data_IF_093465127714
#
_entry.id   IF_093465127714
#
_cell.length_a   1.000
_cell.length_b   1.000
_cell.length_c   1.000
_cell.angle_alpha   90.00
_cell.angle_beta   90.00
_cell.angle_gamma   90.00
#
_symmetry.space_group_name_H-M   'P 1'
#
loop_
_entity.id
_entity.type
_entity.pdbx_description
1 polymer ?
#
# COMPACT_ATOMS: atom_id res chain seq x y z
N UNK A 1 -1.66 0.34 13.49
CA UNK A 1 -0.29 -0.42 12.62
C UNK A 1 -0.35 -1.79 13.00
N UNK A 2 -0.68 -2.83 11.96
CA UNK A 2 -0.30 -4.02 11.84
C UNK A 2 0.69 -4.12 11.41
N UNK A 3 2.22 -4.60 12.42
CA UNK A 3 2.92 -5.53 11.85
C UNK A 3 3.02 -7.13 11.52
N UNK A 4 3.33 -7.32 10.39
CA UNK A 4 3.11 -8.57 9.56
C UNK A 4 4.16 -9.26 9.75
N UNK A 5 4.52 -10.57 10.89
CA UNK A 5 5.74 -11.35 11.09
C UNK A 5 5.49 -12.84 9.41
N UNK A 6 6.26 -12.80 8.82
CA UNK A 6 6.22 -13.87 8.02
C UNK A 6 6.91 -14.98 8.88
N UNK A 7 6.20 -16.14 8.49
CA UNK A 7 6.42 -17.60 8.90
C UNK A 7 7.32 -18.11 7.69
N UNK A 8 8.60 -18.41 8.29
CA UNK A 8 9.67 -19.08 7.14
C UNK A 8 8.53 -20.51 6.39
N UNK A 9 7.98 -21.20 7.04
CA UNK A 9 8.26 -22.66 6.96
C UNK A 9 6.36 -22.66 5.87
N UNK A 10 6.29 -21.46 5.49
CA UNK A 10 5.02 -21.58 4.05
C UNK A 10 5.55 -21.40 3.06
N UNK A 11 6.59 -21.27 2.88
CA UNK A 11 7.68 -20.66 1.32
C UNK A 11 9.07 -20.92 1.44
N UNK A 12 9.39 -21.24 0.18
CA UNK A 12 11.08 -22.05 0.24
C UNK A 12 11.11 -20.22 -0.56
N UNK A 13 11.80 -18.88 -0.25
CA UNK A 13 12.26 -18.02 -1.22
C UNK A 13 12.97 -17.97 -2.30
N UNK A 14 13.65 -19.23 -2.37
CA UNK A 14 14.66 -19.31 -3.81
C UNK A 14 13.12 -19.55 -4.78
N UNK A 15 12.25 -20.16 -5.02
CA UNK A 15 11.73 -20.65 -5.88
C UNK A 15 10.71 -19.19 -6.28
N UNK A 16 10.43 -18.63 -7.29
CA UNK A 16 9.82 -17.89 -7.72
C UNK A 16 8.39 -18.26 -8.31
N UNK A 17 7.51 -17.44 -8.60
CA UNK A 17 6.00 -17.90 -8.27
C UNK A 17 5.93 -18.58 -9.76
N UNK A 18 6.29 -18.36 -10.59
CA UNK A 18 6.20 -18.45 -12.18
C UNK A 18 7.09 -19.69 -12.20
N UNK A 19 7.56 -20.24 -11.31
CA UNK A 19 8.18 -21.19 -11.24
C UNK A 19 8.02 -22.56 -10.53
N UNK A 20 6.78 -22.02 -9.93
CA UNK A 20 6.24 -23.21 -9.15
C UNK A 20 4.97 -23.97 -10.26
N UNK A 21 5.12 -25.47 -10.06
CA UNK A 21 4.04 -26.43 -10.91
C UNK A 21 2.76 -25.14 -10.23
N UNK A 22 1.53 -25.54 -11.26
CA UNK A 22 0.23 -25.46 -10.87
C UNK A 22 -0.49 -26.12 -9.73
N UNK A 23 -0.06 -26.97 -9.30
CA UNK A 23 -0.86 -27.45 -7.86
C UNK A 23 -0.19 -26.96 -7.04
N UNK A 24 0.92 -26.82 -6.69
CA UNK A 24 2.27 -26.18 -5.90
C UNK A 24 1.24 -24.56 -5.36
N UNK A 25 1.27 -23.76 -6.81
CA UNK A 25 0.83 -22.40 -6.55
C UNK A 25 -0.56 -22.30 -6.47
N UNK A 26 -1.89 -23.26 -6.54
CA UNK A 26 -2.99 -23.47 -5.94
C UNK A 26 -3.32 -23.83 -4.77
N UNK A 27 -2.40 -24.32 -4.13
CA UNK A 27 -2.28 -24.91 -2.85
C UNK A 27 -1.74 -23.82 -1.46
N UNK A 28 -0.40 -23.02 -2.34
CA UNK A 28 -0.39 -22.00 -1.53
C UNK A 28 -1.00 -20.61 -1.95
N UNK A 29 -1.90 -20.58 -2.63
CA UNK A 29 -2.78 -19.56 -2.95
C UNK A 29 -3.79 -19.88 -1.61
N UNK A 30 -4.62 -20.92 -1.57
CA UNK A 30 -5.59 -21.54 -0.67
C UNK A 30 -5.00 -21.24 1.07
N UNK A 31 -3.30 -21.59 1.04
CA UNK A 31 -3.52 -21.22 2.57
C UNK A 31 -3.31 -19.84 2.44
N UNK A 32 -3.14 -19.17 1.67
CA UNK A 32 -3.10 -17.53 1.81
C UNK A 32 -4.25 -16.68 2.20
N UNK A 33 -5.28 -17.74 1.21
CA UNK A 33 -6.78 -16.89 1.77
C UNK A 33 -7.23 -17.78 2.88
N UNK A 34 -7.07 -18.96 4.00
CA UNK A 34 -7.16 -19.37 5.07
C UNK A 34 -6.60 -18.62 5.59
N UNK A 35 -5.08 -17.95 5.95
CA UNK A 35 -4.66 -17.28 6.65
C UNK A 35 -5.38 -15.64 6.70
N UNK A 36 -5.78 -15.22 5.49
CA UNK A 36 -6.50 -13.79 5.20
C UNK A 36 -7.88 -14.09 6.18
N UNK A 37 -8.43 -14.97 5.58
CA UNK A 37 -10.01 -15.29 6.52
C UNK A 37 -9.66 -15.60 8.40
N UNK A 38 -8.47 -16.03 8.41
CA UNK A 38 -8.23 -16.46 9.86
C UNK A 38 -8.18 -15.27 9.79
N UNK A 39 -7.23 -13.93 9.58
CA UNK A 39 -7.23 -12.68 10.17
C UNK A 39 -8.22 -11.70 10.44
N UNK A 40 -9.03 -12.30 9.36
CA UNK A 40 -10.36 -11.15 9.12
C UNK A 40 -11.20 -11.68 9.98
N UNK A 41 -11.12 -12.81 10.56
CA UNK A 41 -12.39 -13.21 11.87
C UNK A 41 -11.54 -12.87 13.08
N UNK A 42 -10.21 -12.92 13.90
CA UNK A 42 -10.07 -12.71 14.51
C UNK A 42 -10.00 -10.83 14.79
N UNK A 43 -9.84 -10.08 13.91
CA UNK A 43 -10.10 -8.23 13.52
C UNK A 43 -11.85 -8.11 14.26
N UNK A 44 -12.58 -8.87 13.60
CA UNK A 44 -13.83 -8.87 13.72
C UNK A 44 -14.48 -9.18 15.36
N UNK A 45 -13.21 -10.07 15.62
CA UNK A 45 -13.75 -10.66 17.20
C UNK A 45 -13.34 -9.66 18.11
N UNK A 46 -12.14 -9.26 17.64
CA UNK A 46 -11.34 -7.66 18.47
C UNK A 46 -12.76 -6.70 18.17
N UNK A 47 -12.85 -6.28 17.31
CA UNK A 47 -13.96 -5.52 17.02
C UNK A 47 -15.43 -5.39 17.84
N UNK A 48 -15.86 -6.44 17.99
CA UNK A 48 -17.14 -6.90 18.18
C UNK A 48 -16.80 -7.06 20.10
N UNK A 49 -15.52 -7.21 20.47
CA UNK A 49 -15.43 -7.67 22.14
C UNK A 49 -14.92 -6.25 22.73
N UNK A 50 -13.77 -5.40 21.64
CA UNK A 50 -13.49 -3.81 22.27
C UNK A 50 -13.60 -3.02 22.05
N UNK A 51 -14.75 -3.22 20.79
CA UNK A 51 -15.44 -1.84 20.36
C UNK A 51 -14.59 -1.61 19.18
N UNK A 52 -13.44 -1.66 18.85
CA UNK A 52 -12.37 -1.20 17.85
C UNK A 52 -12.94 -1.37 16.82
N UNK A 53 -12.42 0.03 15.85
CA UNK A 53 -12.79 -0.14 14.29
C UNK A 53 -12.36 -1.62 13.64
N UNK A 54 -13.23 -2.04 12.66
CA UNK A 54 -12.41 -3.11 12.02
C UNK A 54 -12.65 -2.54 10.80
N UNK A 55 -11.94 -1.53 10.59
CA UNK A 55 -11.50 -1.00 8.56
C UNK A 55 -10.39 -0.01 9.16
N UNK A 56 -9.81 0.21 8.00
CA UNK A 56 -9.05 1.65 7.68
C UNK A 56 -7.58 1.49 8.88
N UNK A 57 -7.26 0.27 8.85
CA UNK A 57 -5.82 -0.41 9.16
C UNK A 57 -4.80 0.52 8.01
N UNK A 58 -3.41 0.51 9.25
CA UNK A 58 -2.36 0.94 8.32
C UNK A 58 -1.66 -0.52 8.54
N UNK A 59 -1.19 -0.63 7.30
CA UNK A 59 -0.37 -2.39 6.98
C UNK A 59 1.22 -1.84 7.09
N UNK A 60 1.83 -2.46 7.83
CA UNK A 60 3.20 -2.36 7.36
C UNK A 60 4.12 -3.86 7.43
N UNK A 61 4.80 -4.05 6.17
CA UNK A 61 5.23 -5.47 6.28
C UNK A 61 6.96 -5.34 5.80
N UNK A 62 8.29 -5.77 5.71
CA UNK A 62 9.33 -5.58 5.53
C UNK A 62 9.92 -7.22 4.92
N UNK A 63 10.29 -7.57 4.03
CA UNK A 63 10.50 -8.72 3.30
C UNK A 63 9.59 -9.62 3.39
N UNK A 64 10.08 -10.69 3.65
CA UNK A 64 8.65 -11.43 3.83
C UNK A 64 7.50 -11.55 4.71
N UNK A 65 7.36 -10.34 5.08
CA UNK A 65 6.37 -9.56 6.40
C UNK A 65 6.00 -8.95 4.85
N UNK A 66 6.35 -8.16 4.59
CA UNK A 66 5.89 -6.93 3.07
C UNK A 66 5.44 -8.31 1.58
N UNK A 67 5.46 -9.55 2.04
CA UNK A 67 4.96 -10.29 0.90
C UNK A 67 3.45 -10.83 1.64
N UNK A 68 3.30 -10.84 2.26
CA UNK A 68 2.07 -11.11 3.65
C UNK A 68 1.25 -9.85 3.50
N UNK A 69 1.83 -8.39 3.85
CA UNK A 69 1.59 -7.70 3.90
C UNK A 69 0.23 -7.37 2.38
N UNK A 70 1.20 -7.21 1.55
CA UNK A 70 0.48 -6.80 0.11
C UNK A 70 -0.29 -7.79 -0.28
N UNK A 71 -0.44 -9.36 -0.27
CA UNK A 71 -1.10 -10.65 -0.07
C UNK A 71 -2.85 -10.50 0.50
N UNK A 72 -2.41 -9.73 2.08
CA UNK A 72 -3.11 -9.41 2.85
C UNK A 72 -4.58 -8.26 2.16
N UNK A 73 -3.81 -7.39 1.66
CA UNK A 73 -4.16 -5.75 1.01
C UNK A 73 -4.85 -6.66 0.15
N UNK A 74 -4.79 -7.29 -1.26
CA UNK A 74 -4.92 -7.67 -2.15
C UNK A 74 -6.31 -8.39 -1.95
N UNK A 75 -6.68 -9.53 -1.11
CA UNK A 75 -7.26 -10.30 -0.40
C UNK A 75 -8.08 -9.49 0.38
N UNK A 76 -8.10 -8.73 0.99
CA UNK A 76 -8.98 -8.49 2.17
C UNK A 76 -9.26 -6.39 2.28
N UNK A 77 -8.70 -5.68 0.71
CA UNK A 77 -8.96 -4.37 0.54
C UNK A 77 -9.56 -3.50 1.37
N UNK A 78 -10.84 -4.04 2.08
CA UNK A 78 -11.69 -3.15 2.49
C UNK A 78 -11.19 -3.11 4.16
N UNK A 79 -10.14 -3.81 4.74
CA UNK A 79 -9.84 -3.53 5.84
C UNK A 79 -9.01 -2.71 5.68
N UNK A 80 -8.55 -2.07 5.11
CA UNK A 80 -6.33 -1.52 4.94
C UNK A 80 -7.19 0.21 4.28
N UNK A 81 -6.76 0.90 5.13
CA UNK A 81 -6.10 2.59 4.47
C UNK A 81 -5.55 2.53 3.71
N UNK A 82 -3.80 2.22 3.58
CA UNK A 82 -3.15 2.01 3.16
C UNK A 82 -2.22 0.69 3.82
N UNK A 83 -1.17 0.70 2.86
CA UNK A 83 -0.29 -0.17 2.87
C UNK A 83 1.67 0.59 2.78
N UNK A 84 2.52 0.41 3.60
CA UNK A 84 3.77 -0.04 3.41
C UNK A 84 4.73 -1.35 3.08
N UNK A 85 4.89 -1.63 2.13
CA UNK A 85 5.70 -2.64 1.80
C UNK A 85 7.39 -2.65 1.27
N UNK A 86 8.21 -2.85 2.26
CA UNK A 86 9.37 -2.54 1.84
C UNK A 86 10.14 -4.36 1.58
N UNK A 87 11.00 -3.71 0.28
CA UNK A 87 11.56 -5.43 0.01
C UNK A 87 10.70 -6.52 -0.06
N UNK A 88 9.50 -6.43 -0.82
CA UNK A 88 8.94 -7.63 -0.89
C UNK A 88 9.75 -8.55 -2.22
N UNK A 89 10.27 -9.44 -2.23
CA UNK A 89 10.95 -10.42 -3.09
C UNK A 89 9.24 -10.95 -3.97
N UNK A 90 7.91 -11.18 -3.95
CA UNK A 90 7.36 -11.54 -4.90
C UNK A 90 6.16 -10.67 -4.51
N UNK A 91 5.24 -11.08 -5.46
CA UNK A 91 4.19 -10.12 -5.68
C UNK A 91 3.13 -11.13 -6.54
N UNK A 92 1.82 -10.98 -5.80
CA UNK A 92 0.66 -11.45 -6.20
C UNK A 92 0.03 -10.63 -7.25
N UNK A 93 -0.67 -11.61 -7.98
CA UNK A 93 -1.46 -10.62 -9.32
C UNK A 93 -1.97 -9.10 -9.06
N UNK A 94 -2.64 -8.07 -9.18
CA UNK A 94 -3.20 -7.06 -8.78
C UNK A 94 -4.72 -7.24 -8.97
N UNK A 95 -5.38 -6.89 -7.96
CA UNK A 95 -6.96 -6.60 -8.44
C UNK A 95 -7.15 -5.91 -8.77
N UNK A 96 -8.39 -5.59 -9.54
CA UNK A 96 -9.52 -4.00 -9.42
C UNK A 96 -10.39 -3.50 -7.74
N UNK A 97 -10.36 -4.88 -6.64
CA UNK A 97 -11.08 -4.37 -5.42
C UNK A 97 -9.94 -3.81 -4.41
N UNK A 98 -8.34 -3.84 -4.31
CA UNK A 98 -7.46 -3.64 -4.10
C UNK A 98 -7.07 -2.08 -4.07
N UNK A 99 -7.23 -1.95 -5.67
CA UNK A 99 -6.84 -0.46 -6.23
C UNK A 99 -7.69 1.20 -5.21
N UNK A 100 -8.63 0.33 -4.13
CA UNK A 100 -9.09 1.38 -2.89
C UNK A 100 -8.04 1.43 -1.71
N UNK A 101 -6.82 0.66 -1.67
CA UNK A 101 -6.04 0.80 -0.85
C UNK A 101 -5.40 1.91 -1.50
N UNK A 102 -4.43 2.65 -0.20
CA UNK A 102 -2.84 3.56 -0.48
C UNK A 102 -2.24 2.73 -0.85
N UNK A 103 -1.28 2.50 -1.82
CA UNK A 103 -0.01 1.89 -1.64
C UNK A 103 1.46 2.65 -1.59
N UNK A 104 2.04 1.95 -0.52
CA UNK A 104 3.44 2.40 -0.46
C UNK A 104 4.37 1.57 -0.65
N UNK A 105 5.20 1.51 -1.88
CA UNK A 105 6.18 0.06 -2.19
C UNK A 105 7.54 0.42 -2.61
N UNK A 106 8.52 0.10 -1.60
CA UNK A 106 9.88 0.47 -0.90
C UNK A 106 10.54 -0.66 -1.58
N UNK A 107 11.62 -0.44 -2.79
CA UNK A 107 12.87 -1.44 -3.13
C UNK A 107 14.01 -1.70 -2.85
N UNK A 108 15.18 -1.99 -2.59
CA UNK A 108 16.25 -1.47 -3.37
C UNK A 108 16.36 -2.17 -5.12
N UNK A 109 17.61 -0.88 -5.47
CA UNK A 109 17.76 -1.45 -6.83
C UNK A 109 18.59 -2.65 -7.16
N UNK A 110 19.75 -2.89 -6.10
CA UNK A 110 20.10 -4.51 -6.01
C UNK A 110 19.35 -5.50 -5.46
N UNK A 111 17.80 -5.71 -5.20
CA UNK A 111 17.42 -6.44 -4.52
C UNK A 111 16.61 -7.52 -5.58
N UNK A 112 16.80 -8.71 -5.68
CA UNK A 112 16.16 -9.76 -6.43
C UNK A 112 14.95 -9.78 -7.05
N UNK A 113 14.20 -8.83 -5.87
CA UNK A 113 12.64 -8.48 -6.08
C UNK A 113 12.52 -7.09 -7.10
N UNK A 114 13.55 -6.58 -7.70
CA UNK A 114 13.45 -5.51 -8.26
C UNK A 114 12.79 -5.50 -9.46
N UNK A 115 12.97 -6.10 -10.32
CA UNK A 115 12.37 -6.05 -11.90
C UNK A 115 10.67 -6.71 -11.72
N UNK A 116 10.73 -7.58 -10.50
CA UNK A 116 9.15 -8.22 -10.67
C UNK A 116 8.18 -6.71 -9.66
N UNK A 117 9.14 -5.48 -8.82
CA UNK A 117 8.37 -4.71 -8.33
C UNK A 117 8.20 -3.62 -9.20
N UNK A 118 9.03 -3.69 -9.95
CA UNK A 118 8.63 -2.57 -11.40
C UNK A 118 7.11 -3.01 -12.22
N UNK A 119 7.31 -4.70 -12.54
CA UNK A 119 6.51 -5.04 -12.89
C UNK A 119 5.11 -4.79 -12.85
N UNK A 120 4.96 -5.23 -10.93
CA UNK A 120 3.88 -4.87 -10.20
C UNK A 120 3.35 -3.58 -10.18
N UNK A 121 4.42 -2.63 -10.11
CA UNK A 121 3.73 -0.96 -10.33
C UNK A 121 3.29 -0.73 -11.42
N UNK A 122 3.37 -1.27 -12.52
CA UNK A 122 3.13 -1.00 -14.12
C UNK A 122 1.83 -1.95 -14.20
N UNK A 123 1.53 -2.55 -13.74
CA UNK A 123 0.11 -3.40 -13.53
C UNK A 123 -0.85 -2.91 -12.17
N UNK A 124 -0.37 -2.29 -11.38
CA UNK A 124 -0.96 -1.52 -10.60
C UNK A 124 -1.44 0.09 -11.22
N UNK A 125 -0.84 0.68 -11.68
CA UNK A 125 -0.82 1.75 -12.44
C UNK A 125 -1.64 1.85 -13.67
N UNK A 126 -1.77 0.56 -14.89
CA UNK A 126 -2.77 0.28 -15.04
C UNK A 126 -4.13 0.18 -15.03
N UNK A 127 -4.36 -0.43 -13.60
CA UNK A 127 -5.45 -0.59 -12.69
C UNK A 127 -6.00 0.77 -12.03
N UNK A 128 -5.41 1.32 -12.26
CA UNK A 128 -5.74 2.89 -11.48
C UNK A 128 -5.07 3.30 -10.03
N UNK A 129 -4.24 1.97 -9.74
CA UNK A 129 -3.72 2.27 -8.02
C UNK A 129 -3.14 3.53 -7.29
N UNK A 130 -3.18 4.03 -6.47
CA UNK A 130 -2.88 5.41 -5.75
C UNK A 130 -1.66 4.70 -4.97
N UNK A 131 -0.60 4.45 -5.91
CA UNK A 131 0.98 4.02 -5.61
C UNK A 131 1.71 4.60 -5.49
N UNK A 132 2.37 4.88 -4.22
CA UNK A 132 3.67 5.46 -3.93
C UNK A 132 5.00 4.13 -4.40
N UNK A 133 5.98 4.66 -5.16
CA UNK A 133 6.72 3.59 -5.01
C UNK A 133 8.32 4.65 -5.30
N UNK A 134 9.52 3.92 -4.68
CA UNK A 134 10.95 4.46 -4.52
C UNK A 134 11.49 3.03 -4.72
N UNK A 135 12.56 2.74 -5.46
CA UNK A 135 13.33 2.04 -5.94
C UNK A 135 14.91 2.91 -5.10
N UNK A 136 15.58 2.48 -3.78
CA UNK A 136 16.88 3.16 -3.12
C UNK A 136 18.03 2.62 -4.05
N UNK A 137 18.80 3.95 -4.57
CA UNK A 137 20.04 3.52 -5.47
C UNK A 137 20.88 2.38 -4.47
N UNK A 138 21.79 1.19 -5.25
CA UNK A 138 22.61 0.90 -4.61
C UNK A 138 22.30 -0.40 -3.43
N UNK A 139 20.98 -0.25 -2.89
CA UNK A 139 20.28 -1.13 -1.79
C UNK A 139 19.95 -2.36 -1.88
N UNK A 140 20.57 -3.71 -1.69
CA UNK A 140 20.15 -5.08 -1.64
C UNK A 140 19.01 -5.31 -1.25
N UNK A 141 19.17 -6.31 -0.36
CA UNK A 141 18.14 -6.82 0.65
C UNK A 141 18.41 -6.64 2.23
N UNK A 142 17.89 -5.27 2.96
CA UNK A 142 17.86 -4.41 3.40
C UNK A 142 16.96 -3.61 3.92
N UNK A 143 16.86 -3.48 5.21
CA UNK A 143 16.48 -2.03 5.78
C UNK A 143 17.05 -0.82 5.53
N UNK A 144 16.26 0.25 5.48
CA UNK A 144 16.77 1.45 4.96
C UNK A 144 16.08 2.77 5.70
N UNK A 145 16.52 3.96 6.40
CA UNK A 145 15.97 4.59 7.14
C UNK A 145 14.90 5.96 5.73
N UNK A 146 15.20 5.99 4.62
CA UNK A 146 14.64 6.07 3.80
C UNK A 146 13.19 5.57 3.09
N UNK A 147 13.01 4.16 3.58
CA UNK A 147 11.92 3.44 3.13
C UNK A 147 10.81 3.65 4.46
N UNK A 148 11.52 3.92 5.85
CA UNK A 148 10.63 3.74 7.11
C UNK A 148 10.22 5.10 6.86
N UNK A 149 11.07 6.11 6.87
CA UNK A 149 10.86 7.83 6.61
C UNK A 149 9.78 8.06 5.64
N UNK A 150 9.91 7.13 4.62
CA UNK A 150 8.80 7.45 3.30
C UNK A 150 6.96 6.70 3.94
N UNK A 151 7.45 5.30 4.72
CA UNK A 151 6.24 4.82 4.88
C UNK A 151 5.19 5.25 6.16
N UNK A 152 6.05 6.32 6.74
CA UNK A 152 5.69 6.73 8.25
C UNK A 152 4.78 8.17 7.51
N UNK A 153 5.59 9.04 7.01
CA UNK A 153 5.00 9.95 6.25
C UNK A 153 3.54 9.45 5.51
N UNK A 154 3.61 8.84 4.24
CA UNK A 154 2.62 7.64 3.78
C UNK A 154 1.34 7.52 4.60
N UNK A 155 1.70 6.79 5.78
CA UNK A 155 0.47 7.04 6.69
C UNK A 155 -0.10 8.16 7.49
N UNK A 156 0.95 9.50 7.50
CA UNK A 156 0.66 10.55 7.93
C UNK A 156 -0.57 11.34 6.66
N UNK A 157 -0.01 10.76 5.58
CA UNK A 157 -1.22 11.51 4.55
C UNK A 157 -2.06 10.74 3.92
N UNK A 158 -1.99 9.58 4.41
CA UNK A 158 -3.30 8.19 4.31
C UNK A 158 -4.63 8.59 5.45
N UNK A 159 -3.85 9.17 6.53
CA UNK A 159 -4.80 9.74 7.91
C UNK A 159 -5.34 10.89 7.58
N UNK A 160 -4.57 11.75 7.27
CA UNK A 160 -5.40 13.26 7.12
C UNK A 160 -5.84 13.36 5.66
N UNK A 161 -6.25 12.38 4.66
CA UNK A 161 -7.19 11.89 3.79
C UNK A 161 -8.51 11.19 4.42
N UNK A 162 -8.00 10.37 5.79
CA UNK A 162 -9.45 9.90 6.24
C UNK A 162 -9.82 10.96 6.95
N UNK A 163 -9.24 11.83 7.63
CA UNK A 163 -9.96 12.82 8.43
C UNK A 163 -10.79 14.08 7.53
N UNK A 164 -10.07 14.28 6.48
CA UNK A 164 -10.68 15.30 5.66
C UNK A 164 -12.01 15.11 5.27
N UNK A 165 -11.96 13.98 4.99
CA UNK A 165 -13.33 12.81 4.27
C UNK A 165 -14.45 12.63 5.12
N UNK A 166 -13.90 12.53 6.85
CA UNK A 166 -14.46 11.97 8.21
C UNK A 166 -15.35 13.63 8.22
N UNK A 167 -14.50 14.93 7.91
CA UNK A 167 -14.68 16.20 8.51
C UNK A 167 -15.99 16.94 7.38
N UNK A 168 -15.70 16.51 6.02
CA UNK A 168 -16.69 16.91 5.15
C UNK A 168 -18.19 15.80 5.48
N UNK A 169 -18.42 14.50 5.88
CA UNK A 169 -19.43 13.73 5.79
C UNK A 169 -20.01 14.06 7.00
N UNK A 170 -19.24 14.95 8.62
CA UNK A 170 -19.91 15.13 9.79
C UNK A 170 -20.49 16.44 9.27
N UNK A 171 -19.97 17.78 8.46
CA UNK A 171 -20.20 19.10 7.62
C UNK A 171 -21.90 18.77 7.12
N UNK A 172 -21.49 17.69 6.20
CA UNK A 172 -23.34 17.18 5.49
C UNK A 172 -24.15 16.52 6.37
N UNK A 173 -23.53 16.01 7.23
CA UNK A 173 -24.81 15.39 8.45
C UNK A 173 -25.47 16.06 8.94
N UNK A 174 -24.81 17.66 9.40
CA UNK A 174 -25.45 18.63 10.36
C UNK A 174 -26.43 19.04 9.67
N UNK A 175 -25.85 19.32 8.63
CA UNK A 175 -26.84 19.95 7.42
C UNK A 175 -28.31 19.54 7.72
N UNK A 176 -28.45 17.89 8.06
CA UNK A 176 -29.66 16.87 8.09
C UNK A 176 -30.10 16.91 9.40
N UNK A 177 -30.00 17.67 10.48
CA UNK A 177 -30.21 17.46 11.85
C UNK A 177 -29.64 16.31 12.12
N UNK A 178 -27.84 15.94 12.54
CA UNK A 178 -27.54 14.74 12.70
C UNK A 178 -27.35 14.84 14.28
N UNK A 179 -27.57 13.78 15.14
CA UNK A 179 -27.25 13.49 16.59
C UNK A 179 -25.70 12.65 16.41
N UNK A 180 -25.12 13.68 16.93
CA UNK A 180 -23.75 13.13 17.17
C UNK A 180 -23.85 11.60 18.38
N UNK A 181 -24.73 11.28 19.23
CA UNK A 181 -25.18 10.14 19.80
C UNK A 181 -25.50 8.64 19.09
N UNK A 182 -26.03 8.73 18.21
CA UNK A 182 -26.31 8.01 16.80
C UNK A 182 -24.91 7.73 16.07
N UNK A 183 -23.98 6.64 16.29
CA UNK A 183 -23.02 6.44 15.15
C UNK A 183 -23.60 6.40 14.16
N UNK A 184 -22.93 7.11 12.99
CA UNK A 184 -23.52 7.54 11.64
C UNK A 184 -23.53 6.00 11.13
N UNK A 185 -24.71 5.39 10.25
CA UNK A 185 -25.03 4.36 9.54
C UNK A 185 -23.19 4.02 8.63
N UNK A 186 -22.66 3.02 8.89
CA UNK A 186 -21.41 2.78 8.59
C UNK A 186 -21.66 2.87 7.12
N UNK A 187 -20.97 4.67 6.31
CA UNK A 187 -21.62 5.13 5.41
C UNK A 187 -20.32 4.39 4.00
N UNK A 188 -21.18 3.61 3.19
CA UNK A 188 -19.97 2.69 2.36
C UNK A 188 -20.06 4.29 1.26
N UNK A 189 -18.99 4.76 1.54
CA UNK A 189 -18.79 5.95 0.47
C UNK A 189 -17.26 5.09 -0.19
N UNK A 190 -17.01 5.33 -1.25
CA UNK A 190 -16.28 4.34 -1.65
C UNK A 190 -14.92 5.42 -1.39
N UNK A 191 -13.78 5.05 -1.10
CA UNK A 191 -12.72 5.20 -0.70
C UNK A 191 -12.05 6.02 -1.89
N UNK A 192 -11.63 6.90 -2.48
CA UNK A 192 -10.92 7.71 -2.48
C UNK A 192 -9.60 6.69 -3.65
N UNK A 193 -10.26 6.31 -4.72
CA UNK A 193 -9.59 5.11 -5.37
C UNK A 193 -8.16 6.20 -6.43
N UNK A 194 -7.97 7.18 -5.99
CA UNK A 194 -6.86 8.22 -6.74
C UNK A 194 -5.49 9.14 -5.22
N UNK A 195 -4.73 9.41 -5.86
CA UNK A 195 -4.15 10.29 -4.79
C UNK A 195 -5.23 11.62 -4.97
N UNK A 196 -5.31 12.50 -4.65
CA UNK A 196 -5.12 14.11 -4.77
C UNK A 196 -4.63 14.49 -5.71
N UNK A 197 -4.70 14.77 -6.97
CA UNK A 197 -4.06 15.54 -7.48
C UNK A 197 -2.54 15.60 -7.41
N UNK A 198 -1.66 14.85 -7.78
CA UNK A 198 -0.28 15.03 -7.39
C UNK A 198 0.44 16.08 -7.48
N UNK A 199 1.13 16.86 -6.43
CA UNK A 199 2.04 17.80 -6.58
C UNK A 199 2.92 17.91 -7.08
N UNK A 200 3.77 16.25 -7.20
CA UNK A 200 4.90 16.00 -7.63
C UNK A 200 4.97 15.06 -7.97
N UNK A 201 5.93 14.77 -9.22
CA UNK A 201 6.21 13.28 -9.85
C UNK A 201 7.90 12.87 -9.57
N UNK A 202 8.27 12.12 -9.26
CA UNK A 202 9.18 11.15 -8.97
C UNK A 202 9.44 10.51 -10.18
N UNK A 203 10.80 10.66 -11.28
CA UNK A 203 11.47 9.76 -12.23
C UNK A 203 12.13 8.48 -11.04
N UNK A 204 11.34 6.95 -11.55
CA UNK A 204 11.33 5.99 -10.73
C UNK A 204 13.20 5.71 -11.52
N UNK A 205 13.49 6.26 -12.58
CA UNK A 205 14.95 5.92 -13.15
C UNK A 205 16.10 6.62 -12.84
N UNK A 206 16.10 7.87 -13.06
CA UNK A 206 16.86 9.12 -12.61
C UNK A 206 17.10 9.79 -11.41
N UNK A 207 15.60 8.74 -10.33
CA UNK A 207 15.45 9.06 -9.21
C UNK A 207 15.53 11.11 -8.45
N UNK A 208 14.98 11.42 -9.19
CA UNK A 208 14.80 12.82 -9.51
C UNK A 208 13.12 13.31 -9.35
N UNK A 209 12.60 14.42 -8.47
CA UNK A 209 11.53 15.17 -8.48
C UNK A 209 11.45 16.26 -9.15
N UNK A 210 10.21 16.26 -9.71
CA UNK A 210 9.44 17.61 -10.44
C UNK A 210 8.13 17.56 -10.03
N UNK A 211 7.82 19.13 -10.15
CA UNK A 211 6.44 19.37 -10.52
C UNK A 211 5.49 18.84 -11.21
N UNK A 212 4.63 18.82 -10.75
CA UNK A 212 3.57 18.09 -11.77
C UNK A 212 3.60 18.65 -12.74
N UNK A 213 3.18 19.64 -13.28
CA UNK A 213 3.18 20.59 -14.55
C UNK A 213 4.65 20.71 -14.95
N UNK A 214 5.61 20.35 -14.65
CA UNK A 214 6.72 20.38 -15.58
C UNK A 214 7.27 18.53 -15.59
N UNK A 215 6.63 17.77 -15.43
CA UNK A 215 6.56 16.40 -15.21
C UNK A 215 6.52 16.32 -16.99
N UNK A 216 5.83 16.76 -17.60
CA UNK A 216 5.19 16.10 -18.82
C UNK A 216 6.12 16.23 -19.75
N UNK A 217 7.25 17.04 -19.49
CA UNK A 217 8.35 17.59 -20.58
C UNK A 217 9.99 16.84 -19.97
N UNK A 218 10.01 16.40 -18.71
CA UNK A 218 11.12 16.16 -17.99
C UNK A 218 11.24 14.70 -17.65
N UNK A 219 9.93 14.14 -17.89
CA UNK A 219 10.07 12.28 -17.39
C UNK A 219 9.03 11.66 -18.36
N UNK A 220 9.52 10.52 -19.26
CA UNK A 220 8.91 9.52 -19.19
C UNK A 220 7.82 9.00 -19.20
N UNK A 221 6.57 8.45 -19.23
CA UNK A 221 5.14 8.53 -19.00
C UNK A 221 5.24 7.27 -18.11
N UNK A 222 6.14 5.97 -18.81
CA UNK A 222 6.17 4.61 -17.89
C UNK A 222 7.19 5.07 -16.51
N UNK A 223 7.86 6.07 -16.81
CA UNK A 223 8.49 5.93 -15.41
C UNK A 223 8.32 7.44 -14.07
N UNK A 224 7.55 7.69 -14.44
CA UNK A 224 6.51 8.74 -13.66
C UNK A 224 5.51 7.91 -12.21
N UNK A 225 5.87 8.42 -11.08
CA UNK A 225 5.46 8.09 -9.94
C UNK A 225 4.85 9.48 -9.08
N UNK A 226 3.51 9.44 -8.70
CA UNK A 226 2.62 10.24 -8.33
C UNK A 226 3.31 10.44 -6.67
N UNK A 227 3.62 11.65 -6.14
CA UNK A 227 3.87 11.98 -4.85
C UNK A 227 2.87 13.49 -4.59
N UNK A 228 1.74 12.77 -3.64
CA UNK A 228 1.00 13.63 -3.55
C UNK A 228 1.40 15.09 -2.65
N UNK A 229 2.58 15.28 -2.12
CA UNK A 229 3.06 15.84 -1.12
C UNK A 229 4.70 16.56 -0.90
N UNK A 230 4.63 17.89 -0.77
CA UNK A 230 5.64 18.30 -0.56
C UNK A 230 6.73 17.31 0.61
N UNK A 231 5.81 17.08 1.62
CA UNK A 231 6.67 15.97 2.73
C UNK A 231 7.40 14.86 2.26
N UNK A 232 6.71 14.11 1.54
CA UNK A 232 6.74 13.33 0.54
C UNK A 232 8.15 13.04 -0.44
N UNK A 233 7.53 14.11 -0.95
CA UNK A 233 8.47 14.76 -1.97
C UNK A 233 10.13 14.76 -2.08
N UNK A 234 10.09 15.37 -0.41
CA UNK A 234 11.69 15.78 0.26
C UNK A 234 12.12 14.64 0.47
N UNK A 235 10.97 13.77 1.05
CA UNK A 235 11.76 12.35 1.64
C UNK A 235 12.06 11.12 0.30
N UNK A 236 11.43 11.39 -0.54
CA UNK A 236 11.70 10.39 -1.72
C UNK A 236 12.79 10.72 -2.39
N UNK A 237 13.11 12.14 -2.57
CA UNK A 237 14.11 12.66 -3.00
C UNK A 237 15.66 12.17 -2.30
N UNK A 238 15.63 12.37 -0.90
CA UNK A 238 16.89 11.79 -0.16
C UNK A 238 17.80 10.88 -0.74
N UNK A 239 18.57 11.03 -0.71
CA UNK A 239 20.14 9.97 -1.27
C UNK A 239 20.66 9.14 0.06
N UNK A 240 20.42 9.88 1.20
CA UNK A 240 20.71 9.33 2.64
C UNK A 240 20.32 8.68 3.49
#
# INVERSE_FOLDING_TARGET
VIVCWGSRSLWDPRKNWDELDRDTAKQLDATFNDVADAWARGIENLSRRYGMPNRDFLLWGVSGAAQYAQRLALRKPHYFLALHAHIPSSFDKPSSAASRVLWCLTTGENESGYERSLRFLTECRAMGYPILYKAIPGLGHAGHPIADRLGLAFFDYALSLREEKRDHEERNAKGKGYDRRVQPPAVKLPWPATFKEPEFIGDVVNQQVFRAEEAAENVPEGFRVSIPTKKLADIWKAEK
#
